data_IF_538728648440
#
_entry.id   IF_538728648440
#
_cell.length_a   1.000
_cell.length_b   1.000
_cell.length_c   1.000
_cell.angle_alpha   90.00
_cell.angle_beta   90.00
_cell.angle_gamma   90.00
#
_symmetry.space_group_name_H-M   'P 1'
#
loop_
_entity.id
_entity.type
_entity.pdbx_description
1 polymer ?
#
# COMPACT_ATOMS: atom_id res chain seq x y z
N UNK A 1 0.97 -27.13 6.74
CA UNK A 1 1.08 -26.55 5.51
C UNK A 1 1.04 -25.43 6.01
N UNK A 2 1.46 -24.84 5.06
CA UNK A 2 1.89 -22.81 4.66
C UNK A 2 0.63 -22.42 3.64
N UNK A 3 -0.52 -21.67 4.14
CA UNK A 3 -1.53 -21.16 3.52
C UNK A 3 -1.31 -19.90 2.62
N UNK A 4 -0.75 -20.01 1.33
CA UNK A 4 -0.39 -18.10 0.48
C UNK A 4 -1.07 -17.34 0.50
N UNK A 5 -1.85 -16.86 1.40
CA UNK A 5 -2.78 -15.65 0.79
C UNK A 5 -2.70 -14.86 -0.05
N UNK A 6 -3.25 -14.86 -1.16
CA UNK A 6 -3.44 -13.69 -2.19
C UNK A 6 -4.48 -12.85 -2.26
N UNK A 7 -3.45 -11.16 -2.23
CA UNK A 7 -4.73 -10.74 -2.84
C UNK A 7 -4.47 -9.84 -3.86
N UNK A 8 -5.31 -9.79 -4.37
CA UNK A 8 -5.38 -9.08 -5.83
C UNK A 8 -5.23 -7.39 -5.71
N UNK A 9 -4.44 -6.70 -6.57
CA UNK A 9 -4.30 -5.29 -6.41
C UNK A 9 -4.38 -5.08 -8.31
N UNK A 10 -5.72 -4.42 -8.69
CA UNK A 10 -5.62 -3.86 -9.78
C UNK A 10 -4.99 -2.85 -9.87
N UNK A 11 -3.84 -2.53 -11.01
CA UNK A 11 -3.08 -1.37 -11.53
C UNK A 11 -3.76 -0.54 -12.81
N UNK A 12 -4.00 0.01 -12.68
CA UNK A 12 -4.24 1.09 -13.50
C UNK A 12 -2.99 2.65 -14.19
N UNK A 13 -3.22 2.38 -15.49
CA UNK A 13 -2.65 3.82 -15.94
C UNK A 13 -3.60 5.08 -15.84
N UNK A 14 -4.15 5.50 -15.24
CA UNK A 14 -4.75 6.81 -15.40
C UNK A 14 -5.02 7.50 -13.99
N UNK A 15 -5.34 8.16 -13.43
CA UNK A 15 -5.30 8.68 -12.43
C UNK A 15 -6.60 8.78 -11.45
N UNK A 16 -6.53 8.55 -10.43
CA UNK A 16 -7.69 7.99 -9.77
C UNK A 16 -8.06 9.54 -8.82
N UNK A 17 -9.60 9.72 -8.41
CA UNK A 17 -9.85 10.88 -7.45
C UNK A 17 -10.92 10.18 -6.60
N UNK A 18 -10.84 10.84 -5.07
CA UNK A 18 -12.03 10.40 -4.44
C UNK A 18 -12.79 11.97 -4.17
N UNK A 19 -13.95 12.20 -3.14
CA UNK A 19 -14.17 13.51 -2.65
C UNK A 19 -13.33 13.94 -1.84
N UNK A 20 -12.80 15.03 -1.72
CA UNK A 20 -11.93 15.70 -0.96
C UNK A 20 -10.84 15.65 -1.05
N UNK A 21 -9.99 14.62 -2.19
CA UNK A 21 -8.77 15.24 -2.12
C UNK A 21 -8.53 15.37 -3.71
N UNK A 22 -7.52 16.09 -3.81
CA UNK A 22 -7.10 16.38 -5.58
C UNK A 22 -6.19 14.98 -6.31
N UNK A 23 -6.22 13.88 -5.85
CA UNK A 23 -5.72 12.88 -6.37
C UNK A 23 -5.63 11.69 -5.26
N UNK A 24 -5.58 10.58 -5.57
CA UNK A 24 -4.74 9.48 -4.98
C UNK A 24 -4.23 8.27 -5.57
N UNK A 25 -3.10 7.81 -5.02
CA UNK A 25 -2.30 6.98 -5.51
C UNK A 25 -2.72 5.71 -5.48
N UNK A 26 -3.83 5.14 -4.48
CA UNK A 26 -4.72 3.87 -4.68
C UNK A 26 -5.78 4.49 -3.83
N UNK A 27 -6.97 3.39 -3.54
CA UNK A 27 -8.02 3.31 -2.93
C UNK A 27 -8.53 1.91 -2.70
N UNK A 28 -8.44 1.45 -1.32
CA UNK A 28 -8.97 0.17 -1.04
C UNK A 28 -10.52 0.36 -0.40
N UNK A 29 -11.12 -1.09 -0.92
CA UNK A 29 -12.14 -1.11 -0.55
C UNK A 29 -13.10 -2.78 -0.07
N UNK A 30 -13.39 -3.24 1.16
CA UNK A 30 -13.72 -4.29 1.48
C UNK A 30 -12.42 -4.83 1.10
N UNK A 31 -12.14 -6.37 -0.07
CA UNK A 31 -11.18 -6.98 -0.73
C UNK A 31 -11.06 -6.42 -1.42
N UNK A 32 -11.11 -5.65 -2.04
CA UNK A 32 -10.68 -4.94 -3.25
C UNK A 32 -9.66 -3.70 -3.17
N UNK A 33 -8.40 -4.04 -4.13
CA UNK A 33 -7.51 -2.36 -3.78
C UNK A 33 -7.15 -2.19 -5.81
N UNK A 34 -6.76 -1.10 -5.52
CA UNK A 34 -6.57 -0.28 -6.96
C UNK A 34 -5.49 0.61 -6.27
N UNK A 35 -4.19 0.96 -7.46
CA UNK A 35 -3.27 1.41 -7.58
C UNK A 35 -3.14 2.11 -8.60
N UNK A 36 -3.28 3.29 -8.77
CA UNK A 36 -2.80 4.42 -9.97
C UNK A 36 -1.20 4.60 -10.00
N UNK A 37 -0.33 3.99 -11.45
CA UNK A 37 0.71 4.01 -11.71
C UNK A 37 1.42 5.53 -12.25
N UNK A 38 0.48 6.40 -12.09
CA UNK A 38 0.51 7.62 -13.63
C UNK A 38 1.33 8.61 -12.47
N UNK A 39 0.92 8.74 -11.75
CA UNK A 39 1.60 10.00 -10.46
C UNK A 39 3.08 9.43 -9.57
N UNK A 40 3.34 7.84 -9.82
CA UNK A 40 4.48 7.20 -9.54
C UNK A 40 5.61 7.62 -10.36
N UNK A 41 5.16 7.64 -11.55
CA UNK A 41 6.35 7.57 -12.90
C UNK A 41 7.14 9.42 -12.53
N UNK A 42 8.23 9.55 -12.32
CA UNK A 42 9.40 10.67 -11.91
C UNK A 42 8.35 11.73 -13.62
N UNK A 43 8.57 10.79 -14.25
CA UNK A 43 8.01 11.53 -16.28
C UNK A 43 6.28 12.40 -15.84
N UNK A 44 5.80 12.27 -14.58
CA UNK A 44 5.17 13.03 -14.27
C UNK A 44 5.37 14.28 -14.07
N UNK A 45 6.25 14.45 -13.20
CA UNK A 45 6.76 15.50 -12.62
C UNK A 45 8.00 16.30 -13.41
N UNK A 46 7.99 16.01 -15.04
CA UNK A 46 9.09 16.26 -15.70
C UNK A 46 10.60 15.92 -15.76
N UNK A 47 10.63 14.54 -14.38
CA UNK A 47 12.42 14.30 -14.41
C UNK A 47 12.81 13.23 -14.85
N UNK A 48 13.69 12.58 -15.20
CA UNK A 48 14.47 11.98 -16.15
C UNK A 48 13.89 10.30 -15.49
N UNK A 49 13.45 9.67 -16.49
CA UNK A 49 12.80 8.39 -16.53
C UNK A 49 14.12 7.53 -15.35
N UNK A 50 13.23 7.25 -14.45
CA UNK A 50 13.89 6.31 -13.29
C UNK A 50 13.39 5.55 -12.95
N UNK A 51 13.41 3.82 -13.37
CA UNK A 51 13.19 2.48 -13.30
C UNK A 51 12.76 2.26 -11.89
N UNK A 52 13.68 2.24 -11.46
CA UNK A 52 14.09 1.85 -10.15
C UNK A 52 13.10 2.65 -8.80
N UNK A 53 12.90 3.44 -9.32
CA UNK A 53 12.25 4.86 -8.02
C UNK A 53 11.22 4.89 -8.20
N UNK A 54 10.12 4.28 -9.72
CA UNK A 54 9.41 4.35 -10.30
C UNK A 54 8.61 2.69 -9.52
N UNK A 55 9.39 1.29 -9.72
CA UNK A 55 9.23 0.13 -9.22
C UNK A 55 9.02 0.38 -7.56
N UNK A 56 9.90 1.20 -6.83
CA UNK A 56 9.98 1.33 -5.52
C UNK A 56 8.79 1.48 -4.93
N UNK A 57 7.98 2.81 -6.10
CA UNK A 57 7.06 3.30 -5.68
C UNK A 57 5.85 2.90 -5.84
N UNK A 58 5.61 2.14 -6.82
CA UNK A 58 4.32 0.92 -6.88
C UNK A 58 4.63 -0.34 -6.33
N UNK A 59 5.65 -0.43 -5.97
CA UNK A 59 5.63 -1.56 -4.65
C UNK A 59 4.91 -1.09 -3.53
N UNK A 60 5.78 0.13 -3.10
CA UNK A 60 5.04 0.79 -1.84
C UNK A 60 3.09 0.97 -1.65
N UNK A 61 2.96 1.39 -2.77
CA UNK A 61 1.50 1.20 -3.23
C UNK A 61 0.69 0.41 -3.17
N UNK A 62 1.34 -1.07 -4.03
CA UNK A 62 0.82 -2.11 -4.17
C UNK A 62 0.53 -3.06 -3.03
N UNK A 63 1.53 -2.59 -1.78
CA UNK A 63 1.55 -2.95 -0.56
C UNK A 63 0.44 -2.33 0.38
N UNK A 64 0.65 -0.64 0.20
CA UNK A 64 -0.66 0.05 1.46
C UNK A 64 -1.69 -0.73 0.87
N UNK A 65 -2.12 -0.40 -0.34
CA UNK A 65 -3.92 -0.81 -0.83
C UNK A 65 -4.55 -2.12 0.17
N UNK A 66 -3.44 -3.18 -0.33
CA UNK A 66 -4.15 -4.55 0.41
C UNK A 66 -3.84 -4.42 1.66
N UNK A 67 -2.95 -3.96 2.38
CA UNK A 67 -2.89 -3.51 4.06
C UNK A 67 -4.43 -3.09 4.67
N UNK A 68 -5.30 -1.72 3.86
CA UNK A 68 -6.86 -1.66 4.33
C UNK A 68 -7.39 -2.82 3.67
N UNK A 69 -7.39 -3.83 2.79
CA UNK A 69 -8.08 -4.94 2.86
C UNK A 69 -8.02 -5.82 3.85
N UNK A 70 -6.73 -5.99 4.78
CA UNK A 70 -6.94 -6.65 5.72
C UNK A 70 -6.87 -5.98 6.99
N UNK A 71 -7.61 -4.44 6.92
CA UNK A 71 -8.56 -4.30 8.20
C UNK A 71 -7.19 -3.13 8.83
N UNK A 72 -6.11 -2.77 8.27
CA UNK A 72 -5.17 -1.77 8.73
C UNK A 72 -5.77 -0.58 8.29
N UNK A 73 -5.49 0.24 9.30
CA UNK A 73 -5.73 1.96 8.63
C UNK A 73 -4.31 2.69 9.15
N UNK A 74 -4.44 3.67 8.71
CA UNK A 74 -3.04 4.64 7.85
C UNK A 74 -2.08 5.24 9.65
N UNK A 75 -0.66 4.78 9.04
CA UNK A 75 0.09 4.46 10.75
C UNK A 75 0.75 5.45 10.56
N UNK A 76 0.57 6.27 11.68
CA UNK A 76 1.61 7.43 12.23
C UNK A 76 3.19 7.91 12.21
N UNK A 77 3.66 6.07 12.09
CA UNK A 77 5.01 5.88 11.59
C UNK A 77 5.46 6.55 10.15
N UNK A 78 5.88 6.99 9.85
CA UNK A 78 6.77 7.33 8.69
C UNK A 78 7.01 7.01 7.78
N UNK A 79 7.50 5.47 8.22
CA UNK A 79 8.51 5.03 7.64
C UNK A 79 7.61 3.53 7.36
N UNK A 80 6.55 3.22 7.62
CA UNK A 80 5.79 1.94 7.61
C UNK A 80 4.83 2.51 6.34
N UNK A 81 5.40 1.62 6.02
CA UNK A 81 4.43 0.66 4.46
C UNK A 81 2.55 1.60 4.35
N UNK A 82 1.84 1.55 5.73
CA UNK A 82 0.39 2.32 5.62
C UNK A 82 0.55 3.71 6.22
N UNK A 83 1.97 4.25 6.18
CA UNK A 83 1.83 5.54 6.36
C UNK A 83 0.82 6.84 4.87
N UNK A 84 0.45 7.40 5.14
CA UNK A 84 -0.71 8.01 4.50
C UNK A 84 -0.06 9.08 3.59
N UNK A 85 -0.17 8.46 2.15
CA UNK A 85 0.52 9.73 1.81
C UNK A 85 -0.08 10.41 0.58
N UNK A 86 0.02 11.92 0.87
CA UNK A 86 -0.63 13.30 0.15
C UNK A 86 0.09 13.89 -1.11
N UNK A 87 1.55 13.36 -0.63
CA UNK A 87 2.29 13.93 -1.64
C UNK A 87 3.14 12.46 -2.35
N UNK A 88 3.97 12.49 -3.19
CA UNK A 88 4.69 12.05 -3.81
C UNK A 88 6.02 11.49 -3.27
N UNK A 89 6.50 12.46 -2.20
CA UNK A 89 7.51 12.95 -1.32
C UNK A 89 7.17 11.59 -0.14
N UNK A 90 5.89 11.66 0.64
CA UNK A 90 5.44 10.71 1.34
C UNK A 90 5.65 9.63 1.08
N UNK A 91 5.28 8.79 0.23
CA UNK A 91 5.51 7.48 -0.64
C UNK A 91 7.48 7.50 -0.53
N UNK A 92 8.11 8.12 -0.99
CA UNK A 92 9.61 8.29 -1.22
C UNK A 92 10.30 8.40 0.49
N UNK A 93 9.75 8.45 1.50
CA UNK A 93 9.76 8.50 2.71
C UNK A 93 9.41 7.33 3.68
N UNK A 94 7.96 6.62 2.86
CA UNK A 94 8.13 4.80 3.57
C UNK A 94 9.13 4.10 3.44
N UNK A 95 9.21 2.94 4.19
CA UNK A 95 9.79 2.39 4.48
C UNK A 95 9.68 0.91 3.45
N UNK A 96 10.23 0.15 3.10
CA UNK A 96 10.23 -1.19 2.76
C UNK A 96 8.76 -2.25 2.62
N UNK A 97 7.95 -1.71 4.07
CA UNK A 97 7.44 -2.72 4.54
C UNK A 97 6.37 -2.18 5.82
N UNK A 98 5.82 -3.46 6.74
CA UNK A 98 5.02 -2.92 7.39
C UNK A 98 5.77 -2.43 8.87
N UNK A 99 5.61 -1.51 9.94
CA UNK A 99 6.06 -1.67 11.64
C UNK A 99 5.90 -2.47 12.02
N UNK A 100 6.67 -2.92 12.92
CA UNK A 100 6.31 -4.06 14.56
C UNK A 100 4.73 -4.27 14.38
N UNK A 101 3.73 -2.82 14.29
CA UNK A 101 2.50 -3.10 15.38
C UNK A 101 1.64 -3.17 14.10
N UNK A 102 1.84 -2.94 12.86
CA UNK A 102 0.82 -3.23 11.64
C UNK A 102 1.45 -4.58 11.15
N UNK A 103 2.84 -5.00 10.95
CA UNK A 103 2.82 -6.38 11.12
C UNK A 103 2.20 -7.31 12.04
N UNK A 104 1.80 -7.01 13.19
CA UNK A 104 1.55 -7.90 14.04
C UNK A 104 -0.62 -7.95 14.05
N UNK A 105 -1.01 -6.75 13.73
CA UNK A 105 -1.81 -6.96 13.31
C UNK A 105 -2.56 -7.65 12.11
N UNK A 106 -1.80 -7.97 11.03
CA UNK A 106 -1.61 -8.86 9.66
C UNK A 106 -1.43 -10.04 9.92
N UNK A 107 -0.22 -10.28 10.85
CA UNK A 107 -0.46 -11.61 11.27
C UNK A 107 -1.61 -12.16 11.98
N UNK A 108 -1.97 -11.67 13.24
CA UNK A 108 -3.62 -11.85 13.96
C UNK A 108 -4.65 -11.94 12.38
N UNK A 109 -4.88 -10.87 11.55
CA UNK A 109 -5.85 -11.17 10.96
C UNK A 109 -6.11 -12.18 9.72
N UNK A 110 -4.23 -13.09 9.77
CA UNK A 110 -4.07 -13.89 8.98
C UNK A 110 -4.36 -15.53 9.75
N UNK A 111 -3.47 -14.67 10.67
CA UNK A 111 -4.06 -16.31 11.70
C UNK A 111 -5.79 -16.52 12.01
N UNK A 112 -6.44 -15.44 11.91
CA UNK A 112 -7.95 -15.59 12.44
C UNK A 112 -8.79 -16.13 10.95
N UNK A 113 -8.00 -15.98 9.77
CA UNK A 113 -8.98 -16.49 8.54
C UNK A 113 -8.03 -17.75 8.20
N UNK A 114 -6.69 -18.29 9.00
CA UNK A 114 -6.77 -19.80 8.80
C UNK A 114 -7.25 -20.63 9.82
N UNK A 115 -7.71 -20.11 10.77
CA UNK A 115 -7.79 -20.79 12.01
C UNK A 115 -6.86 -21.11 12.93
N UNK A 116 -6.00 -20.43 13.20
CA UNK A 116 -4.56 -20.55 13.67
C UNK A 116 -4.48 -19.61 14.93
N UNK A 117 -4.50 -20.34 16.62
CA UNK A 117 -4.63 -19.89 17.38
C UNK A 117 -3.69 -18.71 18.07
N UNK A 118 -4.02 -17.62 18.46
CA UNK A 118 -2.83 -16.28 18.51
C UNK A 118 -2.23 -16.93 19.42
N UNK A 119 -0.71 -16.79 18.76
CA UNK A 119 0.51 -17.07 20.07
C UNK A 119 0.31 -16.00 21.35
N UNK A 120 -0.10 -17.08 22.49
CA UNK A 120 0.25 -16.14 23.81
C UNK A 120 1.38 -15.65 23.71
#
# INVERSE_FOLDING_TARGET
>A
MQYIYIQPVDEVDVDLFVPGLNFVFGLASGNNAVISLVRLRPEYYRERKNEYLFRERSLKEAIHEPGHTFGLHHCPDIRCIMHFSNRLEDTDIKGPGFCKACSNKIRNKLGEALNIPPKL
#
